data_IF_537209456664
#
_entry.id   IF_537209456664
#
_cell.length_a   1.000
_cell.length_b   1.000
_cell.length_c   1.000
_cell.angle_alpha   90.00
_cell.angle_beta   90.00
_cell.angle_gamma   90.00
#
_symmetry.space_group_name_H-M   'P 1'
#
loop_
_entity.id
_entity.type
_entity.pdbx_description
1 polymer ?
#
# COMPACT_ATOMS: atom_id res chain seq x y z
N UNK A 1 -49.35 -23.58 -61.95
CA UNK A 1 -49.39 -23.21 -60.53
C UNK A 1 -47.97 -23.18 -60.32
N UNK A 2 -47.52 -22.21 -59.42
CA UNK A 2 -46.95 -21.95 -58.50
C UNK A 2 -45.96 -22.50 -57.31
N UNK A 3 -45.14 -21.74 -56.81
CA UNK A 3 -44.78 -20.90 -56.06
C UNK A 3 -42.87 -20.73 -56.11
N UNK A 4 -42.65 -19.51 -56.13
CA UNK A 4 -41.12 -18.98 -55.37
C UNK A 4 -41.22 -19.37 -54.24
N UNK A 5 -40.02 -20.25 -54.01
CA UNK A 5 -39.35 -19.87 -52.17
C UNK A 5 -38.14 -19.39 -52.66
N UNK A 6 -37.52 -17.95 -51.85
CA UNK A 6 -35.90 -17.49 -51.77
C UNK A 6 -35.76 -18.28 -50.25
N UNK A 7 -34.41 -18.80 -50.69
CA UNK A 7 -33.97 -18.59 -48.78
C UNK A 7 -32.83 -18.13 -48.99
N UNK A 8 -33.00 -16.92 -48.17
CA UNK A 8 -31.73 -15.84 -47.47
C UNK A 8 -31.73 -16.70 -46.12
N UNK A 9 -29.94 -17.16 -46.14
CA UNK A 9 -29.20 -17.45 -44.84
C UNK A 9 -28.17 -16.94 -44.44
N UNK A 10 -28.56 -15.42 -43.69
CA UNK A 10 -27.43 -14.82 -44.01
C UNK A 10 -26.50 -15.09 -42.88
N UNK A 11 -25.18 -14.48 -43.03
CA UNK A 11 -24.39 -14.77 -42.01
C UNK A 11 -24.47 -14.06 -40.83
N UNK A 12 -24.23 -14.72 -39.67
CA UNK A 12 -24.04 -14.69 -38.43
C UNK A 12 -22.75 -14.50 -37.95
N UNK A 13 -22.69 -13.26 -38.49
CA UNK A 13 -21.24 -12.19 -37.24
C UNK A 13 -21.59 -12.39 -35.93
N UNK A 14 -21.34 -13.08 -35.21
CA UNK A 14 -21.49 -13.47 -33.43
C UNK A 14 -20.43 -11.81 -33.27
N UNK A 15 -20.31 -10.69 -32.99
CA UNK A 15 -19.38 -9.41 -32.30
C UNK A 15 -20.00 -10.02 -30.72
N UNK A 16 -18.51 -10.68 -30.39
CA UNK A 16 -18.96 -10.57 -28.77
C UNK A 16 -18.17 -9.63 -27.94
N UNK A 17 -19.16 -8.49 -27.62
CA UNK A 17 -18.84 -7.72 -27.23
C UNK A 17 -18.28 -8.11 -25.50
N UNK A 18 -17.11 -7.88 -25.38
CA UNK A 18 -16.37 -8.08 -23.89
C UNK A 18 -16.67 -6.47 -23.26
N UNK A 19 -17.84 -6.38 -22.36
CA UNK A 19 -17.95 -5.78 -21.24
C UNK A 19 -17.02 -5.77 -20.85
N UNK A 20 -15.89 -4.62 -20.59
CA UNK A 20 -15.01 -4.09 -19.86
C UNK A 20 -15.73 -3.69 -18.98
N UNK A 21 -15.81 -4.43 -17.65
CA UNK A 21 -15.61 -3.83 -16.19
C UNK A 21 -15.21 -2.61 -15.72
N UNK A 22 -15.35 -1.52 -15.97
CA UNK A 22 -15.00 -0.18 -15.43
C UNK A 22 -15.12 0.07 -14.30
N UNK A 23 -13.95 -0.72 -13.31
CA UNK A 23 -13.90 -0.64 -11.55
C UNK A 23 -13.63 1.00 -10.88
N UNK A 24 -14.52 1.97 -11.34
CA UNK A 24 -14.01 2.98 -10.49
C UNK A 24 -13.53 2.71 -9.18
N UNK A 25 -12.27 3.27 -8.93
CA UNK A 25 -11.80 3.27 -7.63
C UNK A 25 -12.24 4.44 -6.59
N UNK A 26 -13.05 4.44 -5.53
CA UNK A 26 -13.49 4.80 -5.15
C UNK A 26 -12.09 5.63 -3.98
N UNK A 27 -11.83 6.57 -3.98
CA UNK A 27 -11.01 7.33 -3.15
C UNK A 27 -11.86 7.88 -1.83
N UNK A 28 -11.16 7.55 -0.58
CA UNK A 28 -11.57 7.82 0.88
C UNK A 28 -11.18 8.98 1.31
N UNK A 29 -12.34 9.82 1.79
CA UNK A 29 -11.78 11.29 2.57
C UNK A 29 -10.51 11.32 3.12
N UNK A 30 -9.36 12.17 2.95
CA UNK A 30 -8.78 12.27 3.76
C UNK A 30 -8.83 14.06 4.36
N UNK A 31 -9.52 13.93 5.76
CA UNK A 31 -9.07 14.95 6.76
C UNK A 31 -8.25 15.58 6.93
N UNK A 32 -6.91 14.70 6.80
CA UNK A 32 -5.53 15.42 6.99
C UNK A 32 -4.58 15.89 5.54
N UNK A 33 -5.18 16.56 4.45
CA UNK A 33 -4.33 17.12 3.70
C UNK A 33 -3.22 18.14 3.70
N UNK A 34 -4.39 19.15 4.94
CA UNK A 34 -3.53 20.31 5.06
C UNK A 34 -1.91 19.97 6.09
N UNK A 35 -2.33 18.50 7.00
CA UNK A 35 -1.32 18.18 7.71
C UNK A 35 -0.08 17.07 6.78
N UNK A 36 -0.77 16.80 6.21
CA UNK A 36 0.19 15.52 4.64
C UNK A 36 1.48 17.16 3.88
N UNK A 37 -0.01 18.08 3.25
CA UNK A 37 0.69 19.06 2.60
C UNK A 37 2.15 20.06 3.81
N UNK A 38 1.64 20.48 5.38
CA UNK A 38 2.91 20.86 6.38
C UNK A 38 3.69 20.02 6.20
N UNK A 39 3.68 18.79 6.18
CA UNK A 39 4.67 17.51 6.37
C UNK A 39 5.48 17.73 4.96
N UNK A 40 5.28 17.63 4.12
CA UNK A 40 6.06 17.99 2.83
C UNK A 40 6.69 19.15 2.73
N UNK A 41 6.16 20.32 3.52
CA UNK A 41 6.79 21.57 3.39
C UNK A 41 7.95 21.17 4.56
N UNK A 42 7.70 20.87 5.22
CA UNK A 42 9.22 20.54 6.22
C UNK A 42 10.14 19.71 5.74
N UNK A 43 9.83 18.85 5.44
CA UNK A 43 10.92 17.39 5.33
C UNK A 43 10.33 17.30 3.35
N UNK A 44 10.92 18.40 2.22
CA UNK A 44 10.87 18.37 0.92
C UNK A 44 11.28 17.43 0.29
N UNK A 45 12.24 16.72 0.79
CA UNK A 45 12.85 15.30 0.07
C UNK A 45 12.05 14.34 0.38
N UNK A 46 10.88 13.90 0.79
CA UNK A 46 10.18 12.76 1.41
C UNK A 46 8.91 13.14 -0.06
N UNK A 47 8.87 12.19 -1.05
CA UNK A 47 8.39 12.14 -2.34
C UNK A 47 6.42 12.72 -1.91
N UNK A 48 5.92 13.24 -2.32
CA UNK A 48 4.49 13.28 -2.24
C UNK A 48 3.80 12.31 -2.91
N UNK A 49 2.66 11.60 -1.97
CA UNK A 49 1.65 10.88 -2.13
C UNK A 49 2.26 9.58 -1.02
N UNK A 50 4.04 10.01 -0.64
CA UNK A 50 4.01 8.65 -0.22
C UNK A 50 3.38 8.58 1.46
N UNK A 51 3.31 9.38 2.41
CA UNK A 51 2.80 9.64 3.67
C UNK A 51 1.67 9.16 3.41
N UNK A 52 0.72 9.79 2.33
CA UNK A 52 -0.75 9.30 2.12
C UNK A 52 -0.84 7.61 1.11
N UNK A 53 -0.09 6.87 0.82
CA UNK A 53 -0.06 5.68 0.65
C UNK A 53 0.15 5.36 2.22
N UNK A 54 0.76 5.10 2.83
CA UNK A 54 1.23 4.64 4.61
C UNK A 54 0.00 4.60 5.06
N UNK A 55 -0.56 6.07 5.21
CA UNK A 55 -2.04 6.49 5.73
C UNK A 55 -3.17 5.51 5.56
N UNK A 56 -3.13 5.39 3.96
CA UNK A 56 -4.62 4.79 3.16
C UNK A 56 -4.12 3.39 3.65
N UNK A 57 -3.20 2.60 2.94
CA UNK A 57 -2.34 1.57 3.41
C UNK A 57 -3.01 1.04 4.59
N UNK A 58 -2.34 1.41 5.48
CA UNK A 58 -2.47 0.87 6.85
C UNK A 58 -3.91 1.34 7.93
N UNK A 59 -4.50 2.84 8.01
CA UNK A 59 -5.69 2.40 8.59
C UNK A 59 -6.56 3.59 7.57
N UNK A 60 -6.74 3.77 6.18
CA UNK A 60 -7.67 3.97 5.42
C UNK A 60 -7.83 5.81 5.45
N UNK A 61 -6.41 6.73 6.16
CA UNK A 61 -6.58 7.65 6.93
C UNK A 61 -7.88 7.93 8.13
N UNK A 62 -8.33 6.38 9.11
CA UNK A 62 -8.20 6.85 10.32
C UNK A 62 -7.47 6.61 10.88
N UNK A 63 -7.62 7.85 12.25
CA UNK A 63 -6.74 8.10 13.37
C UNK A 63 -7.25 7.00 14.63
N UNK A 64 -6.29 5.87 14.43
CA UNK A 64 -6.63 4.91 15.45
C UNK A 64 -6.46 5.13 17.02
N UNK A 65 -6.72 5.50 17.96
CA UNK A 65 -6.64 5.90 19.32
C UNK A 65 -6.35 4.90 20.61
N UNK A 66 -6.48 3.80 19.78
CA UNK A 66 -6.15 2.29 20.51
C UNK A 66 -7.88 1.50 21.73
N UNK A 67 -8.97 2.48 21.23
CA UNK A 67 -10.25 2.20 21.99
C UNK A 67 -10.04 0.91 21.74
N UNK A 68 -10.84 0.69 20.29
CA UNK A 68 -10.66 -0.51 19.66
C UNK A 68 -10.22 -1.56 19.89
N UNK A 69 -10.57 -3.15 20.65
CA UNK A 69 -9.75 -4.30 20.56
C UNK A 69 -9.01 -4.84 19.42
N UNK A 70 -7.73 -5.14 19.08
CA UNK A 70 -7.58 -5.91 18.44
C UNK A 70 -8.66 -7.43 18.61
N UNK A 71 -8.57 -8.21 17.76
CA UNK A 71 -8.54 -9.58 17.98
C UNK A 71 -7.40 -10.31 18.96
N UNK A 72 -8.03 -11.00 19.81
CA UNK A 72 -7.42 -11.47 20.83
C UNK A 72 -5.99 -11.80 20.15
N UNK A 73 -4.65 -11.41 20.38
CA UNK A 73 -3.54 -11.97 20.07
C UNK A 73 -2.43 -10.76 19.16
N UNK A 74 -3.35 -10.36 18.16
CA UNK A 74 -2.98 -8.90 17.80
C UNK A 74 -2.33 -7.61 18.35
N UNK A 75 -1.51 -7.13 17.78
CA UNK A 75 -1.28 -6.03 18.57
C UNK A 75 -2.24 -4.39 18.09
N UNK A 76 -2.14 -3.74 18.73
CA UNK A 76 -3.25 -2.70 18.22
C UNK A 76 -2.25 -1.59 17.65
N UNK A 77 -2.74 -1.63 16.28
CA UNK A 77 -2.59 0.09 15.58
C UNK A 77 -3.06 0.98 16.51
N UNK A 78 -2.07 2.22 16.22
CA UNK A 78 -2.45 3.48 16.54
C UNK A 78 -1.79 4.45 15.66
N UNK A 79 -2.49 5.82 16.01
CA UNK A 79 -2.71 7.11 15.40
C UNK A 79 -2.94 6.62 13.34
N UNK A 80 -2.71 7.68 12.93
CA UNK A 80 -3.45 7.80 11.22
C UNK A 80 -2.58 6.85 10.84
N UNK A 81 -0.75 6.97 11.01
CA UNK A 81 0.00 6.43 10.23
C UNK A 81 0.26 4.37 10.36
N UNK A 82 -0.88 4.12 11.33
CA UNK A 82 -0.81 2.48 11.79
C UNK A 82 0.28 2.20 12.35
N UNK A 83 0.75 2.74 13.59
CA UNK A 83 1.84 2.68 14.42
C UNK A 83 1.58 1.61 15.04
N UNK A 84 2.43 0.59 15.64
CA UNK A 84 2.60 -0.57 16.83
C UNK A 84 3.54 -0.16 17.80
N UNK A 85 2.97 0.11 18.82
CA UNK A 85 3.80 0.21 20.27
C UNK A 85 4.11 -0.73 20.71
N UNK A 86 3.02 -2.16 20.83
CA UNK A 86 3.51 -3.20 21.57
C UNK A 86 3.27 -4.23 20.48
N UNK A 87 4.46 -4.57 19.98
CA UNK A 87 4.47 -5.74 18.84
C UNK A 87 3.72 -7.57 18.90
N UNK A 88 3.68 -7.55 20.79
CA UNK A 88 3.23 -8.71 20.93
C UNK A 88 4.23 -9.46 20.67
N UNK A 89 5.31 -9.71 20.79
CA UNK A 89 6.86 -11.00 20.53
C UNK A 89 6.69 -11.30 19.03
N UNK A 90 6.12 -10.40 18.24
CA UNK A 90 5.57 -11.26 16.57
C UNK A 90 6.04 -10.10 15.69
N UNK A 91 5.11 -8.80 16.17
CA UNK A 91 5.47 -7.99 15.14
C UNK A 91 6.59 -6.76 15.91
N UNK A 92 7.28 -6.15 15.03
CA UNK A 92 8.04 -4.96 15.41
C UNK A 92 7.07 -3.42 15.80
N UNK A 93 7.85 -2.87 16.91
CA UNK A 93 7.85 -1.86 17.55
C UNK A 93 7.66 -0.70 16.74
N UNK A 94 6.79 -0.38 15.27
CA UNK A 94 7.65 0.94 14.88
C UNK A 94 7.12 2.48 14.83
N UNK A 95 6.08 2.46 15.94
CA UNK A 95 5.78 3.50 16.90
C UNK A 95 7.16 3.97 17.58
N UNK A 96 7.83 3.04 18.16
CA UNK A 96 9.29 3.10 18.67
C UNK A 96 10.33 3.82 18.16
N UNK A 97 10.01 3.17 17.31
CA UNK A 97 11.02 3.55 15.72
C UNK A 97 10.92 4.69 15.19
N UNK A 98 9.85 4.92 14.79
CA UNK A 98 9.05 6.65 14.50
C UNK A 98 9.91 7.31 15.34
N UNK A 99 9.48 7.62 16.56
CA UNK A 99 9.98 7.98 18.02
C UNK A 99 11.41 8.30 17.69
N UNK A 100 12.22 7.39 17.72
CA UNK A 100 13.35 7.31 17.77
C UNK A 100 14.18 8.07 16.59
N UNK A 101 14.12 7.64 15.65
CA UNK A 101 14.63 8.42 14.14
C UNK A 101 14.04 9.90 14.40
N UNK A 102 12.87 10.70 14.74
CA UNK A 102 11.83 11.47 14.40
C UNK A 102 12.12 12.66 15.65
N UNK A 103 12.71 12.27 16.55
CA UNK A 103 12.71 12.91 18.15
C UNK A 103 11.45 13.23 18.45
N UNK A 104 10.05 12.96 17.88
CA UNK A 104 8.68 13.12 18.59
C UNK A 104 8.80 12.29 19.84
N UNK A 105 8.35 12.49 21.35
CA UNK A 105 7.64 11.48 22.05
C UNK A 105 6.19 10.48 21.72
N UNK A 106 6.30 9.55 21.90
CA UNK A 106 5.72 8.30 21.97
C UNK A 106 4.23 9.17 22.17
N UNK A 107 3.96 9.68 23.28
CA UNK A 107 2.69 10.37 23.66
C UNK A 107 2.51 11.55 22.77
N UNK A 108 3.40 12.18 22.18
CA UNK A 108 2.40 13.37 21.30
C UNK A 108 2.43 12.39 19.83
N UNK A 109 2.58 11.69 19.44
CA UNK A 109 2.45 10.84 18.00
C UNK A 109 1.14 10.25 18.07
N UNK A 110 1.25 9.63 19.35
CA UNK A 110 -0.44 9.42 19.76
C UNK A 110 -1.48 9.70 19.60
N UNK A 111 -1.21 11.01 20.59
CA UNK A 111 -2.50 11.89 20.43
C UNK A 111 -2.65 13.13 19.62
N UNK A 112 -1.90 12.64 18.78
CA UNK A 112 -2.19 14.19 18.19
C UNK A 112 -1.82 13.58 16.60
N UNK A 113 -2.55 13.86 15.05
CA UNK A 113 -2.69 13.23 14.07
C UNK A 113 -1.98 14.09 13.31
N UNK A 114 -1.86 15.26 13.18
CA UNK A 114 -0.13 15.81 12.62
C UNK A 114 0.52 15.43 13.15
N UNK A 115 1.26 15.64 14.40
CA UNK A 115 2.32 15.30 14.97
C UNK A 115 2.66 13.86 14.47
N UNK A 116 2.06 12.53 14.55
CA UNK A 116 1.93 11.36 13.82
C UNK A 116 2.31 11.25 12.57
N UNK A 117 1.93 12.17 11.44
CA UNK A 117 1.87 12.31 10.15
C UNK A 117 3.59 13.42 9.90
N UNK A 118 3.97 14.67 11.11
CA UNK A 118 5.17 14.57 10.98
C UNK A 118 6.68 13.97 11.25
N UNK A 119 6.24 13.02 12.41
CA UNK A 119 7.11 12.73 12.92
C UNK A 119 7.24 11.48 12.08
N UNK A 120 6.45 10.81 11.29
CA UNK A 120 6.96 10.03 10.41
C UNK A 120 7.58 10.46 8.80
N UNK A 121 7.22 11.17 8.94
CA UNK A 121 7.68 12.21 7.65
C UNK A 121 9.19 12.65 8.09
N UNK A 122 9.39 12.74 8.99
CA UNK A 122 10.96 12.88 9.82
C UNK A 122 11.51 11.70 9.76
N UNK A 123 11.04 10.66 10.43
CA UNK A 123 11.75 9.33 10.78
C UNK A 123 11.57 9.04 8.95
N UNK A 124 11.00 9.15 8.10
CA UNK A 124 11.86 9.00 6.63
C UNK A 124 12.32 9.29 5.96
N UNK A 125 12.74 11.17 6.06
CA UNK A 125 13.77 11.46 5.83
C UNK A 125 15.42 10.84 6.13
N UNK A 126 15.12 11.12 7.39
CA UNK A 126 16.28 10.55 8.43
C UNK A 126 16.85 9.00 7.65
N UNK A 127 15.96 8.11 7.11
CA UNK A 127 16.44 6.87 6.44
C UNK A 127 16.70 7.12 5.04
N UNK A 128 16.00 8.38 4.56
CA UNK A 128 16.40 9.06 2.86
C UNK A 128 17.73 9.24 3.21
N UNK A 129 18.29 9.86 3.94
CA UNK A 129 19.74 9.97 4.48
C UNK A 129 20.90 9.17 4.66
N UNK A 130 20.17 8.09 5.68
CA UNK A 130 21.13 7.15 5.96
C UNK A 130 21.70 6.42 4.88
N UNK A 131 20.65 5.98 4.12
CA UNK A 131 20.44 5.05 2.80
C UNK A 131 20.75 5.76 1.60
N UNK A 132 20.92 7.27 1.55
CA UNK A 132 21.30 7.76 0.30
C UNK A 132 20.27 7.55 -1.18
N UNK A 133 18.56 7.68 -0.60
CA UNK A 133 18.05 7.31 -1.27
C UNK A 133 17.34 8.78 -1.80
N UNK A 134 17.05 9.49 -2.62
CA UNK A 134 16.98 10.74 -3.10
C UNK A 134 16.11 10.79 -4.19
N UNK A 135 15.14 11.46 -4.87
CA UNK A 135 14.60 12.07 -5.96
C UNK A 135 13.05 10.90 -6.07
N UNK A 136 12.84 10.79 -7.72
CA UNK A 136 11.90 9.86 -8.00
C UNK A 136 12.23 9.25 -9.22
N UNK A 137 13.72 9.10 -9.91
CA UNK A 137 13.57 8.17 -10.99
C UNK A 137 13.69 7.00 -11.05
N UNK A 138 14.10 6.37 -9.44
CA UNK A 138 13.88 4.84 -9.12
C UNK A 138 12.90 4.71 -7.66
N UNK A 139 11.93 4.77 -7.87
CA UNK A 139 11.10 4.76 -6.79
C UNK A 139 11.01 3.61 -6.00
N UNK A 140 11.47 2.28 -6.34
CA UNK A 140 11.71 0.86 -6.23
C UNK A 140 12.47 0.75 -4.98
N UNK A 141 13.48 2.05 -5.27
CA UNK A 141 14.32 1.88 -4.01
C UNK A 141 13.91 1.96 -3.06
N UNK A 142 12.92 2.92 -2.39
CA UNK A 142 12.12 3.31 -1.56
C UNK A 142 11.54 2.18 -0.52
N UNK A 143 11.65 0.65 -1.06
CA UNK A 143 11.33 -0.21 -0.04
C UNK A 143 12.10 -0.51 0.78
N UNK A 144 12.97 -0.10 1.09
CA UNK A 144 14.24 -0.21 2.22
C UNK A 144 13.54 0.78 3.22
N UNK A 145 13.26 1.81 3.16
CA UNK A 145 12.35 2.86 3.79
C UNK A 145 11.27 2.04 4.48
N UNK A 146 9.89 1.96 3.57
CA UNK A 146 8.53 1.46 3.95
C UNK A 146 9.16 0.04 4.46
N UNK A 147 10.01 -0.78 4.09
CA UNK A 147 10.98 -2.23 4.86
C UNK A 147 11.03 -1.41 6.46
N UNK A 148 11.86 -0.57 6.66
CA UNK A 148 12.50 -0.25 8.09
C UNK A 148 11.83 0.23 9.08
N UNK A 149 10.22 1.10 8.30
CA UNK A 149 9.33 1.60 8.94
C UNK A 149 7.71 0.95 9.11
N UNK A 150 7.96 -0.06 8.86
CA UNK A 150 6.89 -1.29 8.49
C UNK A 150 6.57 -1.99 10.47
N UNK A 151 6.00 -2.58 10.68
CA UNK A 151 5.66 -3.51 11.94
C UNK A 151 5.97 -4.67 11.63
N UNK A 152 5.67 -5.37 10.06
CA UNK A 152 6.01 -6.66 9.82
C UNK A 152 6.97 -7.28 10.44
N UNK A 153 6.84 -8.51 10.66
CA UNK A 153 8.43 -9.03 11.24
C UNK A 153 9.22 -9.06 9.84
N UNK A 154 10.99 -9.12 10.36
CA UNK A 154 11.50 -9.82 9.08
C UNK A 154 12.03 -10.75 8.48
N UNK A 155 11.20 -11.87 9.44
CA UNK A 155 11.91 -13.28 9.60
C UNK A 155 11.75 -14.04 8.30
N UNK A 156 12.58 -14.84 8.05
CA UNK A 156 12.57 -15.78 7.02
C UNK A 156 12.01 -17.05 6.43
N UNK A 157 10.54 -16.65 6.57
CA UNK A 157 9.85 -17.64 6.11
C UNK A 157 8.84 -16.69 5.19
N UNK A 158 8.30 -17.87 4.60
CA UNK A 158 7.17 -18.03 3.10
C UNK A 158 6.16 -17.12 3.84
N UNK A 159 5.46 -17.00 4.94
CA UNK A 159 4.65 -16.14 5.32
C UNK A 159 4.41 -14.54 6.10
N UNK A 160 5.72 -14.55 6.23
CA UNK A 160 6.37 -13.14 6.34
C UNK A 160 6.79 -12.24 5.10
N UNK A 161 7.64 -12.98 4.58
CA UNK A 161 7.44 -12.34 3.57
C UNK A 161 6.31 -11.98 2.31
N UNK A 162 5.84 -13.00 2.34
CA UNK A 162 4.68 -12.26 1.46
C UNK A 162 3.68 -11.30 1.87
N UNK A 163 3.82 -11.48 3.65
CA UNK A 163 2.77 -10.57 4.04
C UNK A 163 3.61 -9.24 3.96
N UNK A 164 5.25 -9.23 4.19
CA UNK A 164 6.16 -7.95 3.77
C UNK A 164 5.35 -7.33 2.04
N UNK A 165 5.63 -8.29 1.29
CA UNK A 165 6.05 -7.85 -0.33
C UNK A 165 4.32 -7.85 -0.63
N UNK A 166 2.97 -7.73 -0.01
CA UNK A 166 2.37 -7.43 0.07
C UNK A 166 1.78 -6.29 0.72
N UNK A 167 1.99 -5.96 1.48
CA UNK A 167 2.41 -4.31 2.31
C UNK A 167 3.08 -3.38 1.48
N UNK A 168 4.08 -3.99 0.95
CA UNK A 168 4.82 -3.17 -0.17
C UNK A 168 3.91 -2.70 -1.40
N UNK A 169 3.84 -3.93 -2.34
CA UNK A 169 2.93 -4.13 -3.26
C UNK A 169 1.50 -2.59 -3.47
N UNK A 170 1.08 -2.87 -2.35
CA UNK A 170 -0.13 -1.96 -1.95
C UNK A 170 0.40 -0.60 -1.76
N UNK A 171 1.50 0.27 -1.30
CA UNK A 171 1.79 1.34 -1.28
C UNK A 171 2.34 1.44 -2.54
N UNK A 172 2.98 0.66 -3.49
CA UNK A 172 3.02 1.05 -5.09
C UNK A 172 1.60 0.72 -5.47
N UNK A 173 1.17 -0.01 -5.77
CA UNK A 173 -0.25 0.50 -6.09
C UNK A 173 -0.99 1.36 -6.16
N UNK A 174 -1.17 2.15 -4.91
CA UNK A 174 -1.98 3.08 -4.44
C UNK A 174 -1.19 4.59 -5.26
N UNK A 175 0.42 4.43 -4.89
CA UNK A 175 1.16 5.09 -5.71
C UNK A 175 1.07 5.53 -7.50
N UNK A 176 0.81 4.14 -7.77
CA UNK A 176 -0.09 4.04 -9.40
C UNK A 176 -1.25 4.29 -9.67
N UNK A 177 -1.89 4.59 -9.31
CA UNK A 177 -3.30 5.08 -9.57
C UNK A 177 -3.58 6.57 -10.12
N UNK A 178 -3.53 6.69 -10.56
CA UNK A 178 -4.11 7.87 -11.02
C UNK A 178 -5.23 8.66 -10.67
N UNK A 179 -6.14 7.53 -10.04
CA UNK A 179 -7.34 8.12 -9.03
C UNK A 179 -7.10 8.55 -7.36
N UNK A 180 -5.73 8.41 -7.26
CA UNK A 180 -5.81 8.50 -5.39
C UNK A 180 -4.29 9.76 -5.89
N UNK A 181 -3.70 9.51 -7.30
CA UNK A 181 -2.60 11.00 -7.33
C UNK A 181 -3.44 12.17 -7.77
N UNK A 182 -4.30 12.34 -8.12
CA UNK A 182 -5.78 13.31 -8.69
C UNK A 182 -6.11 13.48 -7.19
N UNK A 183 -6.54 12.44 -6.49
CA UNK A 183 -7.70 13.31 -4.91
C UNK A 183 -6.76 13.41 -3.84
N UNK A 184 -5.87 13.16 -4.25
CA UNK A 184 -4.58 13.92 -3.16
C UNK A 184 -3.67 14.86 -3.48
N UNK A 185 -3.59 15.07 -4.89
CA UNK A 185 -2.89 15.98 -5.45
C UNK A 185 -1.56 16.16 -5.49
N UNK A 186 -1.03 14.34 -5.64
CA UNK A 186 0.60 14.15 -5.65
C UNK A 186 0.59 13.58 -7.25
N UNK A 187 2.07 13.46 -7.83
CA UNK A 187 2.74 13.77 -8.81
C UNK A 187 1.75 12.23 -9.78
N UNK A 188 1.80 12.01 -11.23
CA UNK A 188 1.60 11.32 -11.89
C UNK A 188 2.62 10.37 -12.04
N UNK A 189 2.88 9.49 -10.98
CA UNK A 189 3.96 8.78 -11.02
C UNK A 189 4.13 7.14 -11.91
N UNK A 190 5.06 7.18 -12.92
CA UNK A 190 4.71 5.85 -13.95
C UNK A 190 5.18 4.79 -13.36
N UNK A 191 4.51 4.22 -12.30
CA UNK A 191 5.47 2.76 -11.58
C UNK A 191 4.55 1.70 -12.70
N UNK A 192 5.74 0.68 -12.88
CA UNK A 192 5.20 -0.71 -13.29
C UNK A 192 5.45 -1.33 -12.14
N UNK A 193 4.27 -2.17 -11.43
CA UNK A 193 3.83 -2.95 -10.52
C UNK A 193 4.76 -4.36 -10.92
N UNK A 194 5.07 -4.51 -12.03
CA UNK A 194 5.70 -5.46 -12.95
C UNK A 194 7.05 -5.71 -12.53
N UNK A 195 7.58 -4.61 -12.93
CA UNK A 195 9.07 -4.35 -12.98
C UNK A 195 9.42 -3.96 -11.20
N UNK A 196 8.28 -3.69 -10.32
CA UNK A 196 8.81 -3.51 -9.00
C UNK A 196 8.86 -4.87 -8.63
N UNK A 197 8.10 -5.99 -9.19
CA UNK A 197 7.78 -7.23 -8.34
C UNK A 197 7.67 -8.58 -9.39
N UNK A 198 8.71 -8.57 -9.96
CA UNK A 198 8.65 -9.37 -11.43
C UNK A 198 8.33 -10.87 -11.08
N UNK A 199 9.12 -11.42 -10.00
CA UNK A 199 8.58 -12.57 -9.99
C UNK A 199 7.36 -13.26 -9.36
N UNK A 200 7.08 -12.14 -8.27
CA UNK A 200 5.82 -12.22 -7.51
C UNK A 200 4.29 -11.70 -8.01
N UNK A 201 5.05 -11.23 -8.87
CA UNK A 201 3.24 -9.86 -9.76
C UNK A 201 2.13 -10.75 -9.86
N UNK A 202 2.32 -11.52 -10.72
CA UNK A 202 1.00 -12.65 -10.45
C UNK A 202 0.10 -13.07 -9.13
N UNK A 203 0.93 -13.25 -8.28
CA UNK A 203 0.39 -14.07 -6.68
C UNK A 203 -0.24 -12.26 -5.76
N UNK A 204 0.50 -11.20 -6.07
CA UNK A 204 0.47 -9.66 -5.00
C UNK A 204 -0.64 -9.28 -5.66
N UNK A 205 -0.78 -9.32 -6.89
CA UNK A 205 -1.67 -9.31 -7.88
C UNK A 205 -3.33 -9.74 -8.02
N UNK A 206 -3.47 -10.84 -7.20
CA UNK A 206 -4.22 -11.65 -7.59
C UNK A 206 -5.46 -11.28 -6.24
N UNK A 207 -6.72 -11.29 -6.94
CA UNK A 207 -8.22 -10.92 -6.55
C UNK A 207 -8.12 -11.77 -5.19
N UNK A 208 -7.85 -13.34 -5.13
CA UNK A 208 -7.16 -14.24 -3.93
C UNK A 208 -6.19 -14.94 -4.14
N UNK A 209 -5.39 -15.49 -3.23
CA UNK A 209 -5.02 -16.67 -3.02
C UNK A 209 -4.96 -16.91 -1.85
N UNK A 210 -4.53 -18.43 -1.79
CA UNK A 210 -4.47 -19.84 -0.76
C UNK A 210 -3.16 -19.62 -0.09
N UNK A 211 -3.57 -19.77 1.48
CA UNK A 211 -2.23 -19.76 2.23
C UNK A 211 -2.52 -20.78 2.73
N UNK A 212 -0.74 -21.50 3.09
CA UNK A 212 -0.34 -22.60 3.96
C UNK A 212 1.22 -22.68 4.43
N UNK A 213 1.00 -23.58 5.31
CA UNK A 213 2.51 -23.52 6.01
C UNK A 213 3.99 -23.60 5.03
N UNK A 214 3.80 -24.05 3.98
CA UNK A 214 4.89 -24.42 2.88
C UNK A 214 4.40 -23.57 1.70
N UNK A 215 3.53 -23.28 1.26
CA UNK A 215 3.09 -22.51 0.27
C UNK A 215 1.59 -21.52 0.17
N UNK A 216 2.04 -19.98 -0.92
CA UNK A 216 0.86 -19.85 -1.26
C UNK A 216 0.86 -19.37 -2.61
N UNK A 217 -0.18 -19.23 -3.23
CA UNK A 217 -0.65 -19.31 -4.72
C UNK A 217 -2.14 -19.24 -4.80
N UNK A 218 -2.20 -18.41 -6.32
CA UNK A 218 -3.40 -18.48 -6.79
C UNK A 218 -4.17 -19.51 -6.80
N UNK A 219 -5.94 -19.16 -7.69
CA UNK A 219 -6.71 -20.09 -7.98
C UNK A 219 -5.88 -20.98 -9.52
N UNK A 220 -5.29 -20.03 -9.88
CA UNK A 220 -4.83 -20.25 -11.48
C UNK A 220 -3.38 -21.37 -11.26
N UNK A 221 -3.41 -21.23 -9.87
CA UNK A 221 -2.15 -22.13 -9.45
C UNK A 221 -0.33 -21.34 -9.85
N UNK A 222 -0.62 -20.09 -9.86
CA UNK A 222 0.97 -19.56 -9.78
C UNK A 222 1.18 -19.33 -8.30
N UNK A 223 2.43 -19.92 -8.17
CA UNK A 223 3.28 -20.19 -6.98
C UNK A 223 3.65 -18.86 -6.27
N UNK A 224 3.71 -18.55 -5.15
CA UNK A 224 4.59 -17.33 -4.56
C UNK A 224 6.39 -17.95 -4.77
N UNK A 225 7.12 -17.03 -4.84
CA UNK A 225 8.43 -17.74 -4.58
C UNK A 225 9.21 -16.93 -3.36
N UNK A 226 9.59 -17.32 -2.57
CA UNK A 226 10.71 -16.81 -1.66
C UNK A 226 11.99 -17.26 -1.36
#
# INVERSE_FOLDING_TARGET
MRRLIFSLTGLFFLIQSHAQVNTVIETPENPYLLSFKKAYSIYPSVPKGFLEAIAYTQTRFYHLDGTQNSCVGLPKALTVMGLIEDGKNYFRENLVTVSQLSGFSIEDIKNHPETSILAYASAFQKLQQQKNIFGTDRLERYKDIFIALSELPLSGDIINDFAMQSHLYQIYWFLSKKEFQQAYHFPEYQINLKEIFPENYVVLSAGRVTISEESIYTEDGAMYKY
#
